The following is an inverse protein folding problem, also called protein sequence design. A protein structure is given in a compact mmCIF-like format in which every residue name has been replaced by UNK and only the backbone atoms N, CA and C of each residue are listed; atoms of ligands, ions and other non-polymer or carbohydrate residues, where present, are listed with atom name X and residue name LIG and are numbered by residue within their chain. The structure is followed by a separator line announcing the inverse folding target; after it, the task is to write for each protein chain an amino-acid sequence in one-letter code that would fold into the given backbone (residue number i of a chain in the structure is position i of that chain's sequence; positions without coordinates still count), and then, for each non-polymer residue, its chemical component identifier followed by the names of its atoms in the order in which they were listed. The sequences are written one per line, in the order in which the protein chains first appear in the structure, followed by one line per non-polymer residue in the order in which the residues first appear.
data_IF_627842859872
#
_entry.id   IF_627842859872
#
_cell.length_a   1.000
_cell.length_b   1.000
_cell.length_c   1.000
_cell.angle_alpha   90.00
_cell.angle_beta   90.00
_cell.angle_gamma   90.00
#
_symmetry.space_group_name_H-M   'P 1'
#
loop_
_entity.id
_entity.type
_entity.pdbx_description
1 polymer ?
#
# COMPACT_ATOMS: atom_id res chain seq x y z
N UNK A 1 1.28 -22.74 6.64
CA UNK A 1 1.55 -21.91 5.68
C UNK A 1 2.03 -20.50 5.84
N UNK A 2 1.97 -20.01 7.33
CA UNK A 2 3.09 -19.32 7.46
C UNK A 2 2.36 -18.06 6.67
N UNK A 3 0.89 -17.43 6.69
CA UNK A 3 0.47 -16.71 6.47
C UNK A 3 0.05 -15.60 7.95
N UNK A 4 -0.07 -14.34 8.45
CA UNK A 4 0.02 -13.56 9.09
C UNK A 4 -1.59 -12.95 8.82
N UNK A 5 -2.89 -12.98 9.70
CA UNK A 5 -4.10 -11.84 9.53
C UNK A 5 -4.06 -11.31 10.89
N UNK A 6 -3.09 -10.54 11.17
CA UNK A 6 -3.01 -9.30 12.35
C UNK A 6 -3.96 -8.61 12.19
N UNK A 7 -4.63 -8.64 13.23
CA UNK A 7 -5.59 -7.59 13.58
C UNK A 7 -5.44 -6.78 14.86
N UNK A 8 -5.78 -5.55 14.67
CA UNK A 8 -4.90 -4.17 15.26
C UNK A 8 -6.05 -3.75 16.12
N UNK A 9 -6.21 -3.83 17.18
CA UNK A 9 -7.93 -2.80 18.13
C UNK A 9 -7.25 -1.61 18.75
N UNK A 10 -8.37 -0.56 18.45
CA UNK A 10 -7.57 0.57 18.83
C UNK A 10 -9.38 0.87 18.81
N UNK A 11 -8.75 2.46 19.62
CA UNK A 11 -10.03 3.44 19.42
C UNK A 11 -9.78 4.28 18.18
N UNK A 12 -10.80 4.61 17.48
CA UNK A 12 -10.87 5.24 16.00
C UNK A 12 -11.22 6.52 16.73
N UNK A 13 -10.94 7.27 17.64
CA UNK A 13 -11.99 8.45 18.01
C UNK A 13 -10.85 8.55 18.55
N UNK A 14 -9.69 8.26 19.11
CA UNK A 14 -7.88 8.54 19.83
C UNK A 14 -7.36 8.86 18.31
N UNK A 15 -6.82 10.06 18.00
CA UNK A 15 -6.29 10.14 17.09
C UNK A 15 -4.61 9.49 17.05
N UNK A 16 -4.22 9.66 18.38
CA UNK A 16 -3.11 8.84 18.23
C UNK A 16 -2.81 7.13 18.94
N UNK A 17 -3.97 6.97 19.07
CA UNK A 17 -4.25 5.62 18.71
C UNK A 17 -4.22 4.91 17.21
N UNK A 18 -4.97 5.76 16.85
CA UNK A 18 -5.27 5.63 14.98
C UNK A 18 -3.75 5.91 14.35
N UNK A 19 -2.86 6.55 14.55
CA UNK A 19 -1.25 6.74 14.52
C UNK A 19 -0.56 5.51 14.58
N UNK A 20 -0.33 5.33 15.92
CA UNK A 20 0.22 4.21 16.72
C UNK A 20 -0.26 2.54 15.72
N UNK A 21 -1.65 2.65 15.47
CA UNK A 21 -2.18 1.21 14.85
C UNK A 21 -1.60 0.83 13.54
N UNK A 22 -1.57 2.30 12.19
CA UNK A 22 -0.97 2.35 11.60
C UNK A 22 0.78 1.80 11.86
N UNK A 23 1.19 2.48 12.43
CA UNK A 23 2.75 2.13 12.93
C UNK A 23 3.38 0.83 13.51
N UNK A 24 2.33 -0.02 14.02
CA UNK A 24 2.43 -1.41 14.43
C UNK A 24 1.97 -2.02 12.98
N UNK A 25 1.47 -1.72 12.27
CA UNK A 25 1.11 -2.44 10.55
C UNK A 25 2.29 -2.41 10.06
N UNK A 26 2.83 -1.09 10.14
CA UNK A 26 3.81 -0.94 9.18
C UNK A 26 5.07 -1.94 9.96
N UNK A 27 5.74 -1.65 11.42
CA UNK A 27 6.84 -2.59 11.79
C UNK A 27 6.37 -4.16 11.80
N UNK A 28 5.20 -4.94 11.19
CA UNK A 28 4.15 -5.77 11.28
C UNK A 28 5.20 -6.68 10.01
N UNK A 29 4.62 -5.45 9.01
CA UNK A 29 5.09 -6.02 7.76
C UNK A 29 6.69 -6.14 7.33
N UNK A 30 7.32 -5.24 7.53
CA UNK A 30 8.77 -4.85 7.66
C UNK A 30 9.38 -5.87 8.24
N UNK A 31 8.88 -5.95 9.37
CA UNK A 31 9.27 -7.54 10.04
C UNK A 31 9.11 -8.85 9.37
N UNK A 32 7.92 -8.95 9.20
CA UNK A 32 7.66 -9.98 7.98
C UNK A 32 8.61 -10.17 6.61
N UNK A 33 9.18 -9.12 5.89
CA UNK A 33 9.87 -8.90 5.12
C UNK A 33 11.25 -8.95 5.32
N UNK A 34 11.93 -8.79 6.50
CA UNK A 34 13.07 -9.08 7.12
C UNK A 34 13.45 -10.43 7.16
N UNK A 35 12.58 -11.18 7.64
CA UNK A 35 12.63 -12.25 7.89
C UNK A 35 12.21 -13.24 6.35
N UNK A 36 12.42 -12.86 5.36
CA UNK A 36 12.27 -13.57 4.66
C UNK A 36 10.79 -13.65 3.82
N UNK A 37 9.82 -13.61 4.36
CA UNK A 37 8.06 -13.17 4.20
C UNK A 37 7.92 -12.29 2.76
N UNK A 38 6.81 -12.74 2.32
CA UNK A 38 6.49 -11.80 1.54
C UNK A 38 4.53 -10.85 2.18
N UNK A 39 4.53 -9.87 1.22
CA UNK A 39 3.84 -8.83 1.69
C UNK A 39 2.25 -9.83 1.54
N UNK A 40 1.64 -10.20 0.58
CA UNK A 40 0.79 -11.06 0.67
C UNK A 40 0.68 -12.46 0.15
N UNK A 41 0.11 -13.50 0.65
CA UNK A 41 -0.46 -14.58 0.14
C UNK A 41 -1.63 -14.95 -0.84
N UNK A 42 -3.03 -14.67 0.37
CA UNK A 42 -3.99 -15.37 -0.20
C UNK A 42 -5.13 -13.76 -0.37
N UNK A 43 -3.97 -12.52 0.24
CA UNK A 43 -5.06 -11.12 0.46
C UNK A 43 -4.35 -10.05 -1.07
N UNK A 44 -4.72 -9.14 -1.48
CA UNK A 44 -4.00 -7.92 -2.18
C UNK A 44 -3.26 -7.30 -1.83
N UNK A 45 -2.17 -6.49 -2.27
CA UNK A 45 -1.18 -5.38 -1.40
C UNK A 45 -2.23 -3.96 -1.34
N UNK A 46 -2.82 -3.85 -2.05
CA UNK A 46 -4.02 -2.73 -2.24
C UNK A 46 -3.06 -1.75 -1.50
N UNK A 47 -3.79 -0.31 -1.41
CA UNK A 47 -2.81 0.91 -1.13
C UNK A 47 -2.20 0.62 0.01
N UNK A 48 -2.83 0.00 0.93
CA UNK A 48 -1.96 -0.10 2.56
C UNK A 48 -0.64 -0.46 2.55
N UNK A 49 -0.06 -1.62 1.55
CA UNK A 49 0.59 -2.21 1.46
C UNK A 49 1.71 -1.93 0.51
N UNK A 50 1.19 -0.81 -0.39
CA UNK A 50 1.60 -1.05 -1.98
C UNK A 50 3.55 -0.30 -1.77
N UNK A 51 3.51 0.75 -0.64
CA UNK A 51 4.88 1.27 -0.28
C UNK A 51 5.59 0.49 -0.03
N UNK A 52 5.47 -0.56 0.90
CA UNK A 52 6.52 -1.88 1.20
C UNK A 52 6.60 -2.55 0.17
N UNK A 53 6.42 -2.57 -1.18
CA UNK A 53 6.20 -3.31 -2.41
C UNK A 53 8.19 -3.38 -2.77
N UNK A 54 8.75 -2.12 -2.74
CA UNK A 54 10.16 -1.47 -2.92
C UNK A 54 11.11 -2.31 -2.20
N UNK A 55 10.55 -3.06 -0.65
CA UNK A 55 11.62 -3.51 -0.26
C UNK A 55 11.89 -4.85 -0.66
N UNK A 56 10.13 -5.53 -1.04
CA UNK A 56 10.65 -6.92 -1.60
C UNK A 56 10.81 -7.28 -3.04
N UNK A 57 10.63 -6.23 -3.62
CA UNK A 57 11.25 -6.57 -5.03
C UNK A 57 12.03 -5.57 -6.14
N UNK A 58 13.26 -5.37 -6.63
CA UNK A 58 14.02 -4.60 -7.37
C UNK A 58 13.25 -3.83 -8.26
N UNK A 59 13.59 -2.85 -8.70
CA UNK A 59 12.86 -1.57 -9.86
C UNK A 59 12.93 -2.37 -10.94
N UNK A 60 13.32 -3.11 -11.69
CA UNK A 60 13.36 -3.90 -13.23
C UNK A 60 12.36 -4.97 -12.59
N UNK A 61 11.99 -5.49 -11.63
CA UNK A 61 10.76 -6.49 -11.01
C UNK A 61 9.61 -5.60 -11.49
N UNK A 62 9.70 -4.55 -9.93
CA UNK A 62 8.61 -3.64 -10.44
C UNK A 62 7.75 -3.30 -11.97
N UNK A 63 9.10 -2.66 -12.43
CA UNK A 63 8.51 -2.15 -13.88
C UNK A 63 7.67 -3.49 -14.91
N UNK A 64 8.80 -4.26 -14.40
CA UNK A 64 8.12 -5.62 -15.32
C UNK A 64 6.40 -5.99 -14.89
N UNK A 65 6.31 -6.15 -13.98
CA UNK A 65 4.99 -6.33 -13.67
C UNK A 65 3.74 -4.81 -14.24
N UNK A 66 4.61 -3.58 -13.95
CA UNK A 66 3.77 -2.62 -14.44
C UNK A 66 3.93 -2.51 -16.09
N UNK A 67 4.81 -3.23 -16.61
CA UNK A 67 4.30 -3.34 -18.77
C UNK A 67 3.61 -4.26 -18.94
N UNK A 68 3.57 -5.36 -17.68
CA UNK A 68 2.19 -6.30 -18.21
C UNK A 68 1.12 -5.84 -17.82
N UNK A 69 1.54 -5.23 -16.82
CA UNK A 69 -0.35 -4.50 -16.10
C UNK A 69 -0.85 -3.53 -17.60
N UNK A 70 -0.02 -2.75 -17.97
CA UNK A 70 -0.21 -1.31 -18.89
C UNK A 70 -0.56 -2.15 -20.38
N UNK A 71 0.01 -3.46 -20.63
CA UNK A 71 -0.34 -4.10 -21.99
C UNK A 71 -1.87 -4.43 -22.03
N UNK A 72 -2.13 -4.96 -20.78
CA UNK A 72 -3.87 -5.31 -20.71
C UNK A 72 -4.55 -4.65 -20.14
N UNK A 73 -3.54 -3.19 -19.59
CA UNK A 73 -4.74 -2.10 -19.32
C UNK A 73 -4.37 -0.70 -19.66
N UNK A 74 -4.76 -0.63 -20.95
CA UNK A 74 -4.06 0.73 -22.13
C UNK A 74 -4.66 1.81 -21.08
N UNK A 75 -5.44 2.32 -20.83
CA UNK A 75 -6.31 3.13 -20.22
C UNK A 75 -6.68 2.96 -19.09
N UNK A 76 -6.09 2.32 -18.24
CA UNK A 76 -5.34 2.33 -16.66
C UNK A 76 -7.27 2.04 -15.87
N UNK A 77 -8.17 1.97 -16.14
CA UNK A 77 -9.24 1.35 -15.92
C UNK A 77 -9.51 0.57 -14.42
N UNK A 78 -8.75 -0.44 -14.63
CA UNK A 78 -8.34 -1.33 -13.73
C UNK A 78 -8.03 -1.05 -11.99
N UNK A 79 -8.87 -0.43 -10.99
CA UNK A 79 -8.16 0.00 -9.90
C UNK A 79 -6.87 1.05 -10.32
N UNK A 80 -6.85 2.36 -10.56
CA UNK A 80 -5.56 3.16 -10.70
C UNK A 80 -5.05 3.24 -9.43
N UNK A 81 -3.57 2.98 -9.08
CA UNK A 81 -2.90 3.89 -7.89
C UNK A 81 -3.02 2.61 -6.80
N UNK A 82 -4.05 1.57 -6.98
CA UNK A 82 -3.87 0.46 -6.13
C UNK A 82 -3.38 -0.77 -5.89
N UNK A 83 -1.95 -0.83 -6.87
CA UNK A 83 -1.14 -1.74 -6.72
C UNK A 83 0.45 -1.45 -6.64
N UNK A 84 0.66 -0.34 -6.97
CA UNK A 84 2.24 -0.45 -7.15
C UNK A 84 2.70 1.39 -6.44
N UNK A 85 3.62 1.05 -6.11
CA UNK A 85 4.00 2.74 -5.50
C UNK A 85 4.15 3.59 -6.17
N UNK A 86 3.30 4.89 -5.85
CA UNK A 86 3.50 5.78 -6.60
C UNK A 86 4.65 6.77 -6.69
N UNK A 87 4.91 7.43 -6.82
CA UNK A 87 5.90 8.74 -6.69
C UNK A 87 5.78 9.40 -5.73
N UNK A 88 6.09 9.57 -4.51
CA UNK A 88 6.28 10.43 -3.36
C UNK A 88 6.14 11.98 -3.30
N UNK A 89 6.73 13.02 -4.66
CA UNK A 89 7.39 14.10 -5.25
C UNK A 89 7.09 14.40 -6.68
N UNK A 90 6.73 15.54 -6.57
CA UNK A 90 6.41 15.77 -8.10
C UNK A 90 7.11 16.33 -9.20
N UNK A 91 8.33 15.67 -8.53
CA UNK A 91 9.71 15.94 -9.66
C UNK A 91 10.39 14.83 -9.97
N UNK A 92 9.57 13.42 -9.53
CA UNK A 92 10.00 11.68 -9.41
C UNK A 92 8.86 11.42 -10.83
N UNK A 93 7.94 11.57 -10.95
CA UNK A 93 7.77 11.30 -12.40
C UNK A 93 8.19 12.02 -14.07
N UNK A 94 8.60 11.03 -14.47
CA UNK A 94 9.34 11.84 -15.47
C UNK A 94 8.45 11.10 -16.86
N UNK A 95 7.40 10.80 -16.87
CA UNK A 95 6.26 10.33 -18.25
C UNK A 95 5.24 9.67 -17.05
N UNK A 96 3.80 10.39 -17.58
CA UNK A 96 2.66 9.47 -17.17
C UNK A 96 1.49 10.57 -16.69
N UNK A 97 0.80 11.02 -17.32
CA UNK A 97 -0.56 11.79 -17.21
C UNK A 97 -1.17 11.74 -15.92
N UNK A 98 -0.60 12.09 -14.92
CA UNK A 98 -0.96 12.07 -13.53
C UNK A 98 -3.42 11.95 -13.68
N UNK A 99 -3.60 11.35 -12.49
CA UNK A 99 -4.83 11.75 -13.06
C UNK A 99 -4.67 13.11 -12.05
N UNK A 100 -5.43 13.93 -11.94
CA UNK A 100 -5.84 15.14 -10.98
C UNK A 100 -6.41 14.68 -9.72
N UNK A 101 -5.48 14.20 -9.05
CA UNK A 101 -5.77 14.06 -7.84
C UNK A 101 -5.83 15.36 -6.68
N UNK A 102 -6.70 15.85 -6.86
CA UNK A 102 -6.54 17.53 -5.81
C UNK A 102 -6.39 16.96 -4.28
N UNK A 103 -6.25 15.62 -4.48
CA UNK A 103 -6.43 15.03 -2.75
C UNK A 103 -4.89 14.84 -2.23
N UNK A 104 -4.86 15.61 -1.32
CA UNK A 104 -3.51 15.26 -0.28
C UNK A 104 -3.96 13.92 0.50
N UNK A 105 -4.17 12.82 0.25
CA UNK A 105 -4.01 11.50 1.03
C UNK A 105 -4.19 11.84 2.10
N UNK A 106 -5.45 12.20 3.16
CA UNK A 106 -5.12 12.29 4.72
C UNK A 106 -4.98 11.03 5.40
N UNK A 107 -3.44 10.38 5.89
CA UNK A 107 -3.71 9.07 6.04
C UNK A 107 -4.38 8.73 7.45
N UNK A 108 -5.15 9.82 7.77
CA UNK A 108 -5.90 9.37 8.99
C UNK A 108 -7.15 9.05 8.93
N UNK A 109 -7.55 8.91 7.48
CA UNK A 109 -8.95 8.52 6.69
C UNK A 109 -8.88 7.34 5.68
N UNK A 110 -7.63 6.50 5.86
CA UNK A 110 -7.45 5.41 5.30
C UNK A 110 -8.68 4.15 6.21
N UNK A 111 -9.18 4.36 7.20
CA UNK A 111 -9.68 3.62 8.11
C UNK A 111 -11.36 3.21 7.49
N UNK A 112 -11.58 2.08 7.57
CA UNK A 112 -12.87 1.22 7.48
C UNK A 112 -13.52 2.12 8.50
N UNK A 113 -14.86 3.39 7.40
CA UNK A 113 -15.60 3.89 8.31
C UNK A 113 -16.48 3.06 9.17
N UNK A 114 -15.98 3.37 10.87
CA UNK A 114 -16.78 2.76 11.96
C UNK A 114 -16.31 1.69 12.30
N UNK A 115 -15.05 1.34 12.05
CA UNK A 115 -14.75 -0.13 13.13
C UNK A 115 -13.26 0.27 13.58
N UNK A 116 -13.02 0.28 15.04
CA UNK A 116 -12.09 0.36 15.67
C UNK A 116 -10.46 -0.83 15.05
N UNK A 117 -10.59 -1.09 14.04
CA UNK A 117 -9.87 -2.37 13.45
C UNK A 117 -9.30 -2.26 12.51
N UNK A 118 -7.79 -2.18 12.47
CA UNK A 118 -6.58 -2.00 11.25
C UNK A 118 -6.31 -3.65 10.91
N UNK A 119 -6.30 -3.83 9.69
CA UNK A 119 -6.00 -5.50 9.20
C UNK A 119 -4.67 -5.24 8.14
#
# INVERSE_FOLDING_TARGET
DGNLHPLILYNYENPEEVEKSHLIGEEILSSCIRHGGALSGEHGIGLEKAEWMTELYSNDSLKNMQNVRTFFNPENLLNPGKLFPQPGRCAESKSGTSPKSTAVLDKTKIVAAKSGIAV
#
